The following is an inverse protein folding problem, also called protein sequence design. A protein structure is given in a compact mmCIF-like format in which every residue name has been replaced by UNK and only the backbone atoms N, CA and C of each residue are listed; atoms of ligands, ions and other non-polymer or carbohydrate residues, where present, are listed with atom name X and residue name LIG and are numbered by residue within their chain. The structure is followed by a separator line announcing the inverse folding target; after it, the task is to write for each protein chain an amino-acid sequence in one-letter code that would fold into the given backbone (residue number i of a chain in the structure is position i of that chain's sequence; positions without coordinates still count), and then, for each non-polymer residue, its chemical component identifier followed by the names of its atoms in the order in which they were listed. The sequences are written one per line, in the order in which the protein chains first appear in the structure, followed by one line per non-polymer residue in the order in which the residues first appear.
data_IF_639551763699
#
_entry.id   IF_639551763699
#
_cell.length_a   1.000
_cell.length_b   1.000
_cell.length_c   1.000
_cell.angle_alpha   90.00
_cell.angle_beta   90.00
_cell.angle_gamma   90.00
#
_symmetry.space_group_name_H-M   'P 1'
#
loop_
_entity.id
_entity.type
_entity.pdbx_description
1 polymer ?
#
# COMPACT_ATOMS: atom_id res chain seq x y z
N UNK A 1 4.87 -21.53 12.25
CA UNK A 1 3.65 -20.71 11.69
C UNK A 1 3.20 -20.21 10.44
N UNK A 2 2.64 -20.74 9.35
CA UNK A 2 2.75 -20.16 8.36
C UNK A 2 1.69 -18.89 8.55
N UNK A 3 2.46 -17.61 8.62
CA UNK A 3 1.71 -16.56 8.28
C UNK A 3 1.12 -15.63 6.39
N UNK A 4 -0.13 -15.67 6.60
CA UNK A 4 -0.43 -15.56 5.38
C UNK A 4 -0.72 -13.68 5.75
N UNK A 5 -0.46 -12.66 5.16
CA UNK A 5 -0.85 -11.09 5.11
C UNK A 5 -0.67 -11.22 3.74
N UNK A 6 -2.06 -10.42 2.81
CA UNK A 6 -2.31 -10.34 1.43
C UNK A 6 -2.03 -11.32 0.86
N UNK A 7 -2.25 -12.47 0.81
CA UNK A 7 -1.80 -13.56 -0.53
C UNK A 7 -0.27 -13.81 -0.34
N UNK A 8 0.75 -13.32 0.53
CA UNK A 8 1.51 -13.24 0.70
C UNK A 8 2.34 -14.54 2.05
N UNK A 9 2.68 -15.64 1.33
CA UNK A 9 3.34 -16.94 2.21
C UNK A 9 4.99 -16.50 2.84
N UNK A 10 4.43 -16.01 4.02
CA UNK A 10 6.31 -16.03 4.50
C UNK A 10 6.63 -17.21 5.00
N UNK A 11 7.80 -17.82 4.50
CA UNK A 11 8.61 -19.11 4.85
C UNK A 11 9.55 -18.06 5.57
N UNK A 12 9.79 -19.06 6.86
CA UNK A 12 11.12 -18.35 7.89
C UNK A 12 11.86 -17.25 7.69
N UNK A 13 11.20 -15.85 7.37
CA UNK A 13 12.12 -14.75 7.11
C UNK A 13 12.20 -14.43 8.32
N UNK A 14 13.63 -14.08 8.41
CA UNK A 14 14.51 -13.13 9.57
C UNK A 14 13.47 -11.72 9.22
N UNK A 15 12.94 -11.27 9.91
CA UNK A 15 12.16 -10.05 10.21
C UNK A 15 13.53 -8.83 10.32
N UNK A 16 14.04 -7.93 9.74
CA UNK A 16 14.28 -6.74 10.27
C UNK A 16 13.65 -5.71 9.97
N UNK A 17 12.82 -4.71 11.23
CA UNK A 17 11.65 -3.41 10.89
C UNK A 17 12.66 -2.34 10.96
N UNK A 18 13.04 -1.51 10.40
CA UNK A 18 13.03 0.08 11.24
C UNK A 18 12.14 1.21 11.30
N UNK A 19 11.67 1.52 12.63
CA UNK A 19 11.08 2.28 12.63
C UNK A 19 11.61 3.66 12.79
N UNK A 20 11.33 4.11 11.90
CA UNK A 20 12.28 5.43 11.44
C UNK A 20 10.65 6.91 12.39
N UNK A 21 11.52 7.82 13.18
CA UNK A 21 10.55 8.88 13.51
C UNK A 21 10.31 9.98 12.84
N UNK A 22 9.71 11.35 13.26
CA UNK A 22 9.81 12.38 12.50
C UNK A 22 11.06 13.18 12.11
N UNK A 23 12.58 12.66 13.07
CA UNK A 23 13.43 13.72 13.74
C UNK A 23 14.42 12.81 12.70
N UNK A 24 14.12 11.30 11.68
CA UNK A 24 14.71 10.12 11.06
C UNK A 24 15.40 9.34 12.30
N UNK A 25 15.32 9.58 13.60
CA UNK A 25 16.07 8.49 14.38
C UNK A 25 15.46 6.99 13.54
N UNK A 26 16.39 6.06 13.59
CA UNK A 26 15.71 4.69 13.39
C UNK A 26 16.21 3.85 14.76
N UNK A 27 15.06 3.20 14.93
CA UNK A 27 15.01 2.23 15.48
C UNK A 27 14.77 0.91 14.84
N UNK A 28 16.12 0.18 14.87
CA UNK A 28 15.90 -1.55 14.28
C UNK A 28 15.08 -2.37 15.34
N UNK A 29 14.52 -3.17 14.78
CA UNK A 29 13.71 -3.96 15.67
C UNK A 29 14.06 -5.28 14.74
N UNK A 30 14.87 -6.45 15.59
CA UNK A 30 15.23 -7.64 15.23
C UNK A 30 14.04 -8.55 16.00
N UNK A 31 14.41 -10.11 15.16
CA UNK A 31 14.09 -11.30 16.26
C UNK A 31 14.44 -11.41 17.48
N UNK A 32 15.09 -10.91 18.08
CA UNK A 32 15.85 -10.62 19.36
C UNK A 32 14.67 -9.87 20.41
N UNK A 33 13.68 -9.29 19.53
CA UNK A 33 13.04 -8.31 20.76
C UNK A 33 11.83 -9.20 20.84
N UNK A 34 11.93 -9.52 22.30
CA UNK A 34 10.15 -10.86 22.61
C UNK A 34 9.23 -9.85 22.32
N UNK A 35 8.69 -10.39 21.55
CA UNK A 35 7.09 -9.46 21.47
C UNK A 35 7.18 -8.88 20.21
N UNK A 36 8.02 -8.73 19.14
CA UNK A 36 8.26 -7.94 18.27
C UNK A 36 6.65 -8.15 17.13
N UNK A 37 6.49 -9.46 17.24
CA UNK A 37 4.96 -9.51 16.00
C UNK A 37 3.67 -8.37 16.79
N UNK A 38 3.74 -8.76 18.05
CA UNK A 38 2.47 -8.02 18.35
C UNK A 38 2.84 -6.57 19.03
N UNK A 39 4.10 -6.00 18.90
CA UNK A 39 4.88 -4.88 18.97
C UNK A 39 4.20 -4.21 17.33
N UNK A 40 4.92 -4.64 16.53
CA UNK A 40 4.25 -4.47 15.31
C UNK A 40 3.19 -4.40 15.07
N UNK A 41 2.23 -5.33 15.49
CA UNK A 41 0.71 -5.15 15.52
C UNK A 41 -0.17 -3.67 15.84
N UNK A 42 0.62 -4.00 16.96
CA UNK A 42 0.23 -2.43 17.93
C UNK A 42 0.48 -1.23 17.23
N UNK A 43 1.72 -1.08 16.93
CA UNK A 43 1.92 0.27 15.85
C UNK A 43 1.18 0.13 14.87
N UNK A 44 1.03 -0.74 14.04
CA UNK A 44 0.33 -0.82 12.82
C UNK A 44 -1.33 -0.22 12.86
N UNK A 45 -2.05 -0.91 13.81
CA UNK A 45 -3.51 -0.13 14.67
C UNK A 45 -3.32 0.73 14.83
N UNK A 46 -2.38 1.26 15.82
CA UNK A 46 -2.18 2.76 16.31
C UNK A 46 -2.35 3.81 14.78
N UNK A 47 -0.86 3.55 14.15
CA UNK A 47 -0.76 4.19 12.80
C UNK A 47 -1.64 3.96 11.59
N UNK A 48 -2.15 3.51 11.64
CA UNK A 48 -3.50 2.96 10.43
C UNK A 48 -4.17 4.22 10.31
N UNK A 49 -5.37 4.54 11.57
CA UNK A 49 -6.43 5.45 11.82
C UNK A 49 -5.47 7.07 11.01
N UNK A 50 -4.26 7.27 11.52
CA UNK A 50 -3.05 8.14 11.62
C UNK A 50 -3.06 8.33 9.88
N UNK A 51 -2.49 7.67 9.07
CA UNK A 51 -2.12 7.72 8.27
C UNK A 51 -2.98 7.76 7.01
N UNK A 52 -4.41 6.98 7.11
CA UNK A 52 -5.37 7.12 6.18
C UNK A 52 -6.08 8.06 5.82
N UNK A 53 -6.75 8.60 7.23
CA UNK A 53 -6.74 10.63 7.52
C UNK A 53 -5.95 11.24 6.71
N UNK A 54 -4.71 11.24 6.68
CA UNK A 54 -3.78 11.94 6.04
C UNK A 54 -3.95 11.91 4.65
N UNK A 55 -3.80 10.60 4.12
CA UNK A 55 -4.09 10.73 2.55
C UNK A 55 -5.53 10.49 2.29
N UNK A 56 -6.87 10.16 2.90
CA UNK A 56 -7.94 10.61 2.52
C UNK A 56 -7.92 12.33 2.27
N UNK A 57 -7.20 13.38 3.16
CA UNK A 57 -7.32 14.27 3.25
C UNK A 57 -6.68 15.29 2.02
N UNK A 58 -5.91 14.77 2.00
CA UNK A 58 -4.74 14.84 0.76
C UNK A 58 -5.72 14.68 -0.59
N UNK A 59 -6.17 13.54 -0.84
CA UNK A 59 -7.48 12.79 -2.10
C UNK A 59 -8.26 13.44 -2.02
N UNK A 60 -8.86 14.24 -0.84
CA UNK A 60 -10.10 15.07 -0.90
C UNK A 60 -9.76 16.61 -1.16
N UNK A 61 -8.84 17.27 -1.39
CA UNK A 61 -8.03 18.21 -1.58
C UNK A 61 -8.12 18.25 -2.80
N UNK A 62 -7.53 17.28 -3.62
CA UNK A 62 -7.03 17.53 -5.38
C UNK A 62 -5.84 17.12 -5.15
N UNK A 63 -5.50 16.97 -4.17
CA UNK A 63 -3.67 16.41 -3.90
C UNK A 63 -3.31 15.30 -4.34
N UNK A 64 -2.22 14.86 -4.23
CA UNK A 64 -1.80 13.47 -4.85
C UNK A 64 -0.76 13.18 -3.08
N UNK A 65 -1.28 12.02 -2.84
CA UNK A 65 -0.20 10.91 -1.47
C UNK A 65 0.30 10.07 -2.37
N UNK A 66 1.82 9.93 -2.05
CA UNK A 66 2.69 9.27 -2.25
C UNK A 66 2.97 7.41 -1.04
N UNK A 67 3.08 6.57 -1.93
CA UNK A 67 3.14 4.92 -1.05
C UNK A 67 4.41 4.37 -1.51
N UNK A 68 5.92 5.07 -1.62
CA UNK A 68 6.90 4.45 -2.23
C UNK A 68 6.37 4.78 -3.86
N UNK A 69 6.79 3.78 -4.77
CA UNK A 69 6.37 3.64 -6.00
C UNK A 69 5.31 3.51 -6.65
N UNK A 70 4.16 4.04 -5.98
CA UNK A 70 3.05 4.58 -5.87
C UNK A 70 2.18 5.72 -5.58
N UNK A 71 1.50 6.32 -6.16
CA UNK A 71 1.29 7.49 -5.91
C UNK A 71 -0.45 7.63 -6.32
N UNK A 72 -1.04 8.41 -5.56
CA UNK A 72 -2.03 8.20 -5.55
C UNK A 72 -2.85 9.37 -5.56
N UNK A 73 -3.71 9.87 -6.81
CA UNK A 73 -4.80 11.30 -6.43
C UNK A 73 -6.22 10.95 -6.95
N UNK A 74 -6.82 12.17 -7.25
CA UNK A 74 -8.42 12.31 -7.69
C UNK A 74 -8.42 11.80 -9.18
N UNK A 75 -7.33 11.93 -9.93
CA UNK A 75 -6.91 11.91 -11.57
C UNK A 75 -6.99 10.05 -11.46
N UNK A 76 -5.93 9.40 -10.55
CA UNK A 76 -5.88 7.88 -10.88
C UNK A 76 -4.75 7.98 -10.04
N UNK A 77 -3.96 6.47 -10.10
CA UNK A 77 -2.65 5.95 -9.81
C UNK A 77 -2.12 6.19 -11.06
N UNK A 78 -0.41 6.76 -9.99
CA UNK A 78 0.31 6.62 -10.77
C UNK A 78 1.55 5.75 -10.02
N UNK A 79 1.74 4.50 -11.13
CA UNK A 79 2.74 3.53 -10.93
C UNK A 79 4.24 3.11 -11.66
N UNK A 80 5.02 3.34 -11.02
CA UNK A 80 6.34 3.36 -11.76
C UNK A 80 6.36 4.70 -13.03
N UNK A 81 6.29 5.89 -12.65
CA UNK A 81 5.87 6.66 -14.08
C UNK A 81 4.69 6.98 -14.99
N UNK A 82 3.95 5.44 -14.45
CA UNK A 82 2.89 5.64 -15.26
C UNK A 82 1.26 5.83 -14.80
N UNK A 83 1.03 6.71 -15.19
CA UNK A 83 -0.36 7.14 -15.20
C UNK A 83 -1.92 6.65 -15.37
N UNK A 84 -3.07 5.70 -14.41
CA UNK A 84 -4.07 4.93 -14.78
C UNK A 84 -4.51 5.31 -14.29
N UNK A 85 -5.48 6.45 -14.69
CA UNK A 85 -6.96 7.18 -14.56
C UNK A 85 -7.64 6.10 -14.21
N UNK A 86 -8.27 6.47 -13.27
CA UNK A 86 -9.89 6.21 -12.18
C UNK A 86 -10.84 4.89 -13.72
N UNK A 87 -10.89 5.83 -14.89
CA UNK A 87 -12.53 5.47 -15.75
C UNK A 87 -12.04 4.39 -16.30
N UNK A 88 -10.51 4.49 -16.76
CA UNK A 88 -9.52 3.72 -17.53
C UNK A 88 -8.91 2.11 -16.95
N UNK A 89 -9.22 1.98 -14.98
CA UNK A 89 -9.09 1.45 -14.69
C UNK A 89 -10.28 -0.09 -14.88
N UNK A 90 -10.11 -0.93 -15.11
CA UNK A 90 -10.93 -1.94 -14.71
C UNK A 90 -11.11 -2.95 -13.73
N UNK A 91 -9.49 -3.45 -12.71
CA UNK A 91 -9.33 -3.88 -11.66
C UNK A 91 -8.22 -3.99 -10.74
N UNK A 92 -8.04 -3.68 -9.72
CA UNK A 92 -6.94 -3.52 -8.99
C UNK A 92 -6.85 -4.77 -7.84
N UNK A 93 -5.52 -5.61 -8.33
CA UNK A 93 -6.27 -6.98 -7.16
C UNK A 93 -4.53 -6.71 -6.55
N UNK A 94 -4.15 -7.38 -5.54
CA UNK A 94 -2.96 -7.78 -4.75
C UNK A 94 -2.36 -9.66 -5.12
N UNK A 95 -1.78 -9.82 -5.73
CA UNK A 95 -1.87 -11.50 -5.95
C UNK A 95 0.03 -11.71 -6.30
N UNK A 96 0.36 -13.05 -6.04
CA UNK A 96 1.77 -12.98 -5.78
C UNK A 96 2.86 -12.44 -5.06
N UNK A 97 2.51 -11.12 -4.38
CA UNK A 97 3.16 -9.97 -4.07
C UNK A 97 3.20 -9.03 -4.31
N UNK A 98 2.31 -8.77 -5.85
CA UNK A 98 2.68 -7.95 -6.60
C UNK A 98 0.91 -7.31 -6.20
N UNK A 99 1.69 -5.89 -6.31
CA UNK A 99 -0.47 -5.22 -7.07
C UNK A 99 -0.27 -5.30 -8.30
N UNK A 100 -1.11 -4.96 -9.00
CA UNK A 100 -1.94 -5.38 -10.39
C UNK A 100 -2.60 -4.92 -10.96
N UNK A 101 -2.83 -3.46 -11.69
CA UNK A 101 -3.34 -2.68 -12.27
C UNK A 101 -4.05 -3.18 -13.52
N UNK A 102 -5.17 -3.83 -13.85
CA UNK A 102 -5.52 -3.49 -15.35
C UNK A 102 -6.16 -2.38 -15.86
N UNK A 103 -6.15 -2.54 -17.19
CA UNK A 103 -7.20 -1.49 -17.76
C UNK A 103 -8.32 -2.34 -18.20
N UNK A 104 -8.98 -1.11 -18.65
CA UNK A 104 -10.21 -1.49 -19.53
C UNK A 104 -10.03 -1.87 -20.80
N UNK A 105 -9.28 -1.18 -20.94
CA UNK A 105 -8.67 -1.33 -22.60
C UNK A 105 -7.23 -1.60 -23.03
N UNK A 106 -6.75 -2.51 -24.03
CA UNK A 106 -5.30 -2.73 -23.99
C UNK A 106 -4.82 -3.66 -23.66
N UNK A 107 -3.42 -3.99 -24.56
CA UNK A 107 -3.22 -5.59 -24.74
C UNK A 107 -2.37 -5.51 -23.27
N UNK A 108 -1.62 -6.98 -23.30
CA UNK A 108 -1.09 -7.74 -21.97
C UNK A 108 0.11 -6.64 -21.36
N UNK A 109 0.63 -5.89 -22.28
CA UNK A 109 1.57 -4.76 -22.07
C UNK A 109 1.06 -3.22 -21.59
N UNK A 110 -0.45 -3.34 -21.36
CA UNK A 110 -1.18 -2.02 -20.82
C UNK A 110 -0.96 -2.25 -19.66
N UNK A 111 -0.65 -3.36 -18.71
CA UNK A 111 -0.76 -3.64 -17.26
C UNK A 111 -0.25 -2.87 -16.68
N UNK A 112 -0.39 -2.43 -14.82
CA UNK A 112 0.13 -1.85 -13.83
C UNK A 112 0.72 -3.26 -13.36
N UNK A 113 2.05 -3.11 -12.75
CA UNK A 113 2.83 -4.64 -11.74
C UNK A 113 3.73 -3.90 -11.05
N UNK A 114 3.73 -3.75 -9.78
CA UNK A 114 4.53 -3.25 -8.34
C UNK A 114 4.36 -4.03 -7.56
N UNK A 115 6.15 -4.00 -6.97
CA UNK A 115 6.12 -5.12 -5.59
C UNK A 115 5.42 -4.52 -4.79
N UNK A 116 4.62 -5.07 -4.16
CA UNK A 116 4.21 -4.46 -2.73
C UNK A 116 5.36 -4.02 -1.76
N UNK A 117 6.58 -4.92 -1.63
CA UNK A 117 7.55 -4.37 -1.17
C UNK A 117 8.24 -3.19 -1.75
N UNK A 118 8.15 -2.77 -2.66
CA UNK A 118 7.93 -1.19 -2.67
C UNK A 118 7.18 -0.13 -2.26
N UNK A 119 5.77 -0.58 -2.16
CA UNK A 119 4.56 -0.17 -1.71
C UNK A 119 4.27 0.32 -0.08
N UNK A 120 4.94 1.60 0.37
CA UNK A 120 4.91 2.11 1.60
C UNK A 120 3.57 1.63 2.35
N UNK A 121 3.13 1.39 3.67
CA UNK A 121 1.95 1.64 4.13
C UNK A 121 0.53 1.21 3.16
N UNK A 122 1.18 -0.19 2.36
CA UNK A 122 0.12 -0.91 1.21
C UNK A 122 -1.33 -1.07 1.89
N UNK A 123 -1.85 -1.15 2.98
CA UNK A 123 -2.89 -1.41 3.79
C UNK A 123 -3.85 -0.25 3.69
N UNK A 124 -3.19 0.86 4.07
CA UNK A 124 -4.25 2.02 3.34
C UNK A 124 -4.37 2.20 2.44
N UNK A 125 -2.94 2.43 1.29
CA UNK A 125 -3.51 2.49 -0.31
C UNK A 125 -4.62 1.45 -0.48
N UNK A 126 -4.58 0.21 -0.11
CA UNK A 126 -5.83 -0.77 -0.55
C UNK A 126 -6.86 -0.13 -0.36
N UNK A 127 -7.15 0.06 1.58
CA UNK A 127 -7.85 0.73 2.09
C UNK A 127 -8.40 2.01 1.38
N UNK A 128 -7.86 2.88 0.71
CA UNK A 128 -8.45 4.54 0.06
C UNK A 128 -9.05 3.92 -0.91
N UNK A 129 -8.00 2.95 -2.12
CA UNK A 129 -8.56 2.73 -3.26
C UNK A 129 -10.16 1.67 -3.26
N UNK A 130 -10.17 0.93 -2.30
CA UNK A 130 -11.51 0.67 -1.54
C UNK A 130 -12.91 1.76 -1.82
N UNK A 131 -12.51 2.77 -0.73
CA UNK A 131 -13.30 3.73 -0.63
C UNK A 131 -13.74 4.19 -1.99
N UNK A 132 -12.71 4.52 -2.98
CA UNK A 132 -12.92 5.43 -3.83
C UNK A 132 -13.63 4.24 -5.16
N UNK A 133 -13.34 3.44 -5.39
CA UNK A 133 -14.42 2.82 -6.32
C UNK A 133 -15.83 2.27 -5.37
N UNK A 134 -15.69 2.29 -3.61
CA UNK A 134 -17.43 2.33 -3.70
C UNK A 134 -17.87 3.94 -3.93
N UNK A 135 -17.36 5.12 -3.61
CA UNK A 135 -17.48 6.19 -4.05
C UNK A 135 -18.24 6.16 -5.33
N UNK A 136 -17.65 5.67 -6.23
CA UNK A 136 -17.61 5.71 -8.39
C UNK A 136 -18.57 4.60 -8.54
N UNK A 137 -19.41 3.76 -7.32
CA UNK A 137 -20.47 2.84 -7.93
C UNK A 137 -21.72 3.32 -7.54
N UNK A 138 -21.78 4.28 -6.32
CA UNK A 138 -22.76 4.86 -5.74
C UNK A 138 -23.19 6.07 -6.69
#
# INVERSE_FOLDING_TARGET
MRHTAYGVVTVATTFQYWLVNQNGHLLELDQNTQNLHELVQEIRHALRPILFNKAAEAYRHGQSFGFGVVEMSPAGLVCQKKMFAWEQIAEIQVSNGRLLISPKKGGFFSHGSVDTAQIENLEVLLELIHKVKEAQTA
#
